data_IF_597508462441
#
_entry.id   IF_597508462441
#
_cell.length_a   1.000
_cell.length_b   1.000
_cell.length_c   1.000
_cell.angle_alpha   90.00
_cell.angle_beta   90.00
_cell.angle_gamma   90.00
#
_symmetry.space_group_name_H-M   'P 1'
#
loop_
_entity.id
_entity.type
_entity.pdbx_description
1 polymer ?
#
# COMPACT_ATOMS: atom_id res chain seq x y z
N UNK A 1 83.99 44.86 -30.58
CA UNK A 1 83.01 44.67 -31.66
C UNK A 1 82.19 43.57 -31.03
N UNK A 2 80.56 43.87 -31.12
CA UNK A 2 79.45 43.37 -30.82
C UNK A 2 79.26 41.85 -30.59
N UNK A 3 78.75 41.45 -29.76
CA UNK A 3 77.23 41.78 -29.64
C UNK A 3 76.26 41.02 -28.51
N UNK A 4 75.70 41.73 -27.71
CA UNK A 4 74.17 42.06 -26.75
C UNK A 4 73.80 40.66 -26.57
N UNK A 5 73.67 39.71 -25.64
CA UNK A 5 72.22 38.78 -25.33
C UNK A 5 71.78 38.83 -24.12
N UNK A 6 70.83 39.18 -23.47
CA UNK A 6 70.45 40.00 -22.53
C UNK A 6 69.20 38.79 -22.43
N UNK A 7 69.26 37.63 -21.67
CA UNK A 7 68.11 36.78 -21.28
C UNK A 7 67.72 37.04 -19.59
N UNK A 8 66.85 37.50 -19.79
CA UNK A 8 65.55 37.66 -18.71
C UNK A 8 64.80 36.79 -18.48
N UNK A 9 65.87 35.98 -16.86
CA UNK A 9 64.99 34.57 -16.70
C UNK A 9 64.27 35.43 -15.58
N UNK A 10 62.83 35.44 -16.16
CA UNK A 10 61.60 35.53 -15.97
C UNK A 10 61.04 34.62 -14.08
N UNK A 11 60.46 35.76 -13.45
CA UNK A 11 59.47 35.36 -12.17
C UNK A 11 59.95 34.16 -11.38
N UNK A 12 60.58 34.88 -10.45
CA UNK A 12 60.36 33.92 -9.24
C UNK A 12 58.63 33.44 -8.87
N UNK A 13 58.37 32.59 -9.26
CA UNK A 13 57.89 31.66 -7.35
C UNK A 13 56.67 32.56 -6.97
N UNK A 14 55.79 32.56 -7.15
CA UNK A 14 54.66 32.55 -6.37
C UNK A 14 53.40 31.44 -6.81
N UNK A 15 52.83 30.74 -5.31
CA UNK A 15 51.36 30.02 -5.70
C UNK A 15 51.59 28.97 -6.61
N UNK A 16 52.25 28.13 -5.87
CA UNK A 16 51.86 26.42 -5.99
C UNK A 16 51.71 25.89 -5.01
N UNK A 17 50.68 26.49 -4.21
CA UNK A 17 50.46 25.95 -2.65
C UNK A 17 49.36 25.57 -1.64
N UNK A 18 48.18 25.89 -2.55
CA UNK A 18 46.81 26.03 -1.88
C UNK A 18 45.54 25.38 -3.01
N UNK A 19 45.70 24.38 -3.47
CA UNK A 19 44.65 24.48 -4.63
C UNK A 19 44.41 22.38 -4.37
N UNK A 20 44.30 22.14 -3.33
CA UNK A 20 44.17 20.58 -3.59
C UNK A 20 43.56 20.13 -2.11
N UNK A 21 42.94 20.68 -1.81
CA UNK A 21 41.88 20.59 -0.39
C UNK A 21 40.42 20.74 -0.64
N UNK A 22 40.03 20.58 -1.57
CA UNK A 22 38.50 20.87 -1.62
C UNK A 22 37.91 19.53 -2.51
N UNK A 23 38.81 18.60 -2.94
CA UNK A 23 37.52 17.41 -4.01
C UNK A 23 37.32 15.86 -3.16
N UNK A 24 38.46 16.01 -1.81
CA UNK A 24 37.75 14.87 -0.98
C UNK A 24 36.67 15.30 -0.59
N UNK A 25 35.95 16.19 0.08
CA UNK A 25 34.63 16.26 0.79
C UNK A 25 33.48 16.20 -0.11
N UNK A 26 33.43 16.33 -1.61
CA UNK A 26 32.45 16.73 -2.63
C UNK A 26 32.18 14.55 -2.86
N UNK A 27 33.17 14.03 -3.02
CA UNK A 27 33.55 12.58 -3.21
C UNK A 27 33.04 11.94 -1.80
N UNK A 28 32.92 11.96 -0.82
CA UNK A 28 32.44 11.98 0.24
C UNK A 28 31.38 12.31 0.18
N UNK A 29 30.74 12.91 0.25
CA UNK A 29 29.16 13.02 0.38
C UNK A 29 28.74 12.47 -0.92
N UNK A 30 29.47 12.48 -2.03
CA UNK A 30 28.37 11.47 -3.52
C UNK A 30 28.95 9.75 -2.93
N UNK A 31 29.40 9.49 -2.15
CA UNK A 31 29.69 8.18 -1.63
C UNK A 31 28.12 7.93 -0.79
N UNK A 32 28.76 8.46 0.66
CA UNK A 32 26.96 8.64 1.13
C UNK A 32 26.00 8.89 0.66
N UNK A 33 25.60 9.31 -0.44
CA UNK A 33 24.27 9.95 -0.95
C UNK A 33 24.38 8.55 -1.87
N UNK A 34 25.35 8.15 -2.23
CA UNK A 34 25.07 6.53 -3.19
C UNK A 34 24.85 5.16 -2.42
N UNK A 35 25.29 5.47 -0.78
CA UNK A 35 25.17 4.31 -0.13
C UNK A 35 23.90 4.68 0.45
N UNK A 36 23.11 5.66 1.24
CA UNK A 36 21.01 5.83 1.21
C UNK A 36 20.97 5.33 0.18
N UNK A 37 21.03 5.97 -0.77
CA UNK A 37 19.88 5.85 -1.85
C UNK A 37 19.82 3.78 -1.92
N UNK A 38 21.02 3.17 -2.15
CA UNK A 38 21.05 1.99 -1.95
C UNK A 38 20.18 1.40 -0.85
N UNK A 39 20.66 2.11 0.07
CA UNK A 39 19.62 1.54 1.39
C UNK A 39 18.42 1.93 1.50
N UNK A 40 17.76 2.69 1.00
CA UNK A 40 16.49 2.85 0.81
C UNK A 40 16.08 2.37 -0.31
N UNK A 41 16.51 1.79 -1.54
CA UNK A 41 15.78 1.16 -2.68
C UNK A 41 16.06 -0.03 -1.92
N UNK A 42 17.03 -0.87 -1.00
CA UNK A 42 16.59 -2.44 -0.41
C UNK A 42 15.36 -2.21 0.36
N UNK A 43 15.51 -0.91 1.38
CA UNK A 43 14.50 -1.53 2.22
C UNK A 43 12.89 -1.31 1.94
N UNK A 44 12.57 -0.73 0.89
CA UNK A 44 11.64 -0.21 -0.15
C UNK A 44 11.39 -1.62 -0.67
N UNK A 45 12.08 -2.54 -1.33
CA UNK A 45 11.71 -3.81 -1.53
C UNK A 45 11.20 -4.32 -1.30
N UNK A 46 11.89 -4.47 0.09
CA UNK A 46 11.66 -5.19 1.21
C UNK A 46 9.90 -5.36 1.71
N UNK A 47 9.52 -3.70 1.80
CA UNK A 47 9.02 -3.46 2.28
C UNK A 47 7.67 -3.67 1.19
N UNK A 48 7.78 -3.10 0.12
CA UNK A 48 7.02 -3.79 -0.92
C UNK A 48 6.56 -5.43 -1.20
N UNK A 49 7.63 -6.32 -1.03
CA UNK A 49 7.39 -7.41 -0.29
C UNK A 49 6.29 -7.98 0.32
N UNK A 50 7.02 -7.18 1.76
CA UNK A 50 6.00 -7.77 3.13
C UNK A 50 4.16 -6.89 2.76
N UNK A 51 4.14 -6.28 1.94
CA UNK A 51 2.76 -6.07 1.31
C UNK A 51 2.25 -6.58 0.61
N UNK A 52 2.97 -7.03 -0.45
CA UNK A 52 2.30 -8.05 -1.59
C UNK A 52 2.10 -9.50 -0.68
N UNK A 53 2.88 -9.96 0.19
CA UNK A 53 2.93 -11.08 1.05
C UNK A 53 1.66 -10.96 2.33
N UNK A 54 0.61 -9.88 2.47
CA UNK A 54 0.03 -9.69 3.45
C UNK A 54 -1.20 -9.30 2.50
N UNK A 55 -1.02 -8.95 1.19
CA UNK A 55 -2.61 -8.97 0.42
C UNK A 55 -2.57 -10.07 -0.24
N UNK A 56 -1.61 -11.10 -0.76
CA UNK A 56 -1.44 -12.21 -1.17
C UNK A 56 -1.96 -13.05 -0.11
N UNK A 57 -1.75 -12.89 1.41
CA UNK A 57 -2.12 -13.83 2.18
C UNK A 57 -4.09 -13.35 2.88
N UNK A 58 -4.15 -12.03 2.44
CA UNK A 58 -5.78 -11.67 2.38
C UNK A 58 -6.52 -12.21 1.54
N UNK A 59 -5.71 -11.77 0.02
CA UNK A 59 -6.86 -12.71 -1.11
C UNK A 59 -6.83 -14.23 -0.75
N UNK A 60 -5.96 -15.10 -0.46
CA UNK A 60 -5.87 -16.50 -0.43
C UNK A 60 -6.57 -16.78 1.02
N UNK A 61 -6.62 -16.11 2.30
CA UNK A 61 -7.89 -15.86 2.83
C UNK A 61 -9.31 -15.32 2.49
N UNK A 62 -9.61 -14.90 1.94
CA UNK A 62 -10.98 -14.17 1.43
C UNK A 62 -11.23 -15.42 0.49
N UNK A 63 -10.45 -16.45 -0.20
CA UNK A 63 -10.80 -17.42 -1.37
C UNK A 63 -11.04 -18.85 -0.40
N UNK A 64 -10.89 -18.71 0.73
CA UNK A 64 -10.59 -19.96 1.85
C UNK A 64 -12.01 -20.14 2.61
N UNK A 65 -12.51 -18.84 2.76
CA UNK A 65 -13.91 -18.79 3.42
C UNK A 65 -14.84 -18.73 2.24
N UNK A 66 -14.70 -19.00 0.71
CA UNK A 66 -15.75 -19.42 0.16
C UNK A 66 -17.07 -20.34 0.28
N UNK A 67 -17.73 -19.69 1.44
CA UNK A 67 -18.97 -20.64 1.98
C UNK A 67 -19.68 -20.32 0.84
N UNK A 68 -20.90 -21.63 0.23
CA UNK A 68 -21.84 -21.48 -0.76
C UNK A 68 -22.58 -20.51 0.01
N UNK A 69 -22.94 -19.19 -0.51
CA UNK A 69 -23.84 -18.11 -0.86
C UNK A 69 -25.09 -19.11 -0.98
N UNK A 70 -26.68 -18.55 -0.52
CA UNK A 70 -27.54 -19.22 -0.44
C UNK A 70 -27.67 -19.27 -1.81
N UNK A 71 -28.93 -20.01 -2.30
CA UNK A 71 -29.24 -20.34 -3.82
C UNK A 71 -30.46 -18.82 -3.85
N UNK A 72 -30.16 -18.00 -4.73
CA UNK A 72 -31.20 -17.23 -4.13
C UNK A 72 -31.17 -15.56 -3.56
N UNK A 73 -29.89 -15.36 -3.50
CA UNK A 73 -29.27 -14.53 -2.97
C UNK A 73 -29.28 -14.17 -1.36
N UNK A 74 -29.05 -12.87 -1.16
CA UNK A 74 -29.40 -13.04 0.81
C UNK A 74 -29.62 -11.18 0.46
N UNK A 75 -30.45 -10.56 1.16
CA UNK A 75 -31.19 -9.18 1.50
C UNK A 75 -30.44 -8.89 2.96
N UNK A 76 -30.23 -7.35 2.88
CA UNK A 76 -29.85 -6.72 4.05
C UNK A 76 -31.19 -6.09 4.76
N UNK A 77 -31.75 -6.83 5.82
CA UNK A 77 -32.91 -6.27 6.52
C UNK A 77 -32.76 -4.86 7.52
N UNK A 78 -31.39 -4.64 8.16
CA UNK A 78 -31.09 -3.52 8.53
C UNK A 78 -29.80 -3.19 8.62
N UNK A 79 -29.24 -2.20 8.80
CA UNK A 79 -28.21 -1.02 8.82
C UNK A 79 -27.88 -0.28 10.23
N UNK A 80 -26.70 -0.31 11.03
CA UNK A 80 -26.17 0.12 11.65
C UNK A 80 -25.04 1.06 11.23
N UNK A 81 -25.07 1.87 10.40
CA UNK A 81 -24.94 3.37 10.08
C UNK A 81 -23.29 3.53 11.06
N UNK A 82 -23.74 3.53 12.63
CA UNK A 82 -22.48 4.08 13.18
C UNK A 82 -21.81 3.52 13.42
N UNK A 83 -22.40 2.01 13.09
CA UNK A 83 -20.78 0.98 13.86
C UNK A 83 -20.66 0.53 12.67
N UNK A 84 -20.86 0.43 11.70
CA UNK A 84 -20.33 0.03 10.15
C UNK A 84 -20.99 -1.64 9.78
N UNK A 85 -22.11 -1.73 10.44
CA UNK A 85 -22.75 -2.96 10.64
C UNK A 85 -23.78 -3.10 9.74
N UNK A 86 -24.29 -4.38 9.52
CA UNK A 86 -25.58 -4.43 8.62
C UNK A 86 -25.89 -5.91 8.81
N UNK A 87 -27.19 -5.97 8.97
CA UNK A 87 -28.13 -7.43 9.06
C UNK A 87 -28.35 -8.51 7.91
N UNK A 88 -27.86 -9.41 7.41
CA UNK A 88 -28.69 -10.31 6.80
C UNK A 88 -29.63 -11.15 6.99
N UNK A 89 -30.79 -11.17 6.04
CA UNK A 89 -31.84 -12.24 6.30
C UNK A 89 -31.32 -13.81 5.92
N UNK A 90 -29.86 -14.18 5.80
CA UNK A 90 -29.88 -15.70 5.94
C UNK A 90 -28.41 -15.85 7.13
N UNK A 91 -28.78 -16.88 7.58
CA UNK A 91 -28.11 -17.43 8.63
C UNK A 91 -27.72 -18.73 8.75
N UNK A 92 -27.24 -19.45 9.66
CA UNK A 92 -26.57 -20.67 9.79
C UNK A 92 -27.48 -22.07 8.94
N UNK A 93 -28.96 -21.85 8.73
CA UNK A 93 -29.13 -22.79 8.11
C UNK A 93 -29.28 -22.29 7.09
N UNK A 94 -28.94 -21.77 5.90
CA UNK A 94 -28.15 -20.94 4.79
C UNK A 94 -27.14 -20.88 4.39
N UNK A 95 -26.59 -21.60 5.36
CA UNK A 95 -24.87 -21.86 5.53
C UNK A 95 -23.93 -20.42 5.39
N UNK A 96 -24.44 -19.64 5.94
CA UNK A 96 -23.44 -18.46 6.97
C UNK A 96 -22.84 -18.69 7.77
N UNK A 97 -21.43 -18.49 7.96
CA UNK A 97 -20.49 -18.64 8.38
C UNK A 97 -19.27 -17.58 9.15
N UNK A 98 -19.00 -17.30 10.16
CA UNK A 98 -18.54 -16.19 10.67
C UNK A 98 -16.90 -15.93 9.84
N UNK A 99 -16.75 -15.14 9.35
CA UNK A 99 -15.21 -14.75 8.17
C UNK A 99 -16.16 -15.07 7.07
N UNK A 100 -17.24 -15.05 6.71
CA UNK A 100 -17.55 -14.96 5.03
C UNK A 100 -17.97 -13.66 4.61
N UNK A 101 -17.25 -13.40 3.59
CA UNK A 101 -16.84 -12.30 2.92
C UNK A 101 -18.12 -12.50 1.82
N UNK A 102 -18.72 -11.58 1.83
CA UNK A 102 -20.24 -11.03 0.86
C UNK A 102 -19.98 -9.96 -0.15
N UNK A 103 -20.09 -9.72 -1.53
CA UNK A 103 -20.26 -8.51 -1.72
C UNK A 103 -21.82 -7.71 -2.17
N UNK A 104 -22.22 -7.05 -1.63
CA UNK A 104 -23.44 -6.03 -1.66
C UNK A 104 -23.70 -5.87 -2.83
N UNK A 105 -25.02 -6.05 -3.39
CA UNK A 105 -24.90 -5.40 -4.68
C UNK A 105 -26.41 -4.13 -4.85
N UNK A 106 -26.25 -3.78 -5.52
CA UNK A 106 -27.81 -2.53 -5.58
C UNK A 106 -27.81 -2.85 -7.10
N UNK A 107 -28.57 -3.56 -7.67
CA UNK A 107 -29.37 -4.24 -8.96
C UNK A 107 -27.55 -4.81 -9.50
N UNK A 108 -27.30 -4.64 -10.20
CA UNK A 108 -26.08 -5.02 -11.01
C UNK A 108 -24.83 -4.42 -10.41
N UNK A 109 -24.68 -3.65 -9.23
CA UNK A 109 -23.81 -2.38 -9.39
C UNK A 109 -22.93 -3.23 -7.97
N UNK A 110 -21.58 -3.46 -7.79
CA UNK A 110 -20.79 -3.78 -6.40
C UNK A 110 -20.96 -2.75 -5.67
N UNK A 111 -21.57 -2.36 -4.55
CA UNK A 111 -21.73 -1.37 -3.70
C UNK A 111 -20.87 -1.18 -2.83
N UNK A 112 -20.23 -2.85 -1.54
CA UNK A 112 -19.30 -2.71 -1.01
C UNK A 112 -19.39 -4.45 -0.97
N UNK A 113 -17.75 -4.67 0.02
CA UNK A 113 -17.54 -5.76 0.86
C UNK A 113 -17.91 -6.07 2.53
N UNK A 114 -18.42 -7.03 2.90
CA UNK A 114 -18.96 -7.16 3.96
C UNK A 114 -18.22 -8.38 4.64
N UNK A 115 -17.83 -8.25 5.79
CA UNK A 115 -17.54 -9.88 6.34
C UNK A 115 -18.13 -10.31 7.43
N UNK A 116 -18.88 -11.19 7.72
CA UNK A 116 -20.12 -12.02 8.67
C UNK A 116 -19.28 -11.95 9.79
N UNK A 117 -19.46 -11.37 11.05
CA UNK A 117 -18.76 -11.79 12.38
C UNK A 117 -20.01 -12.31 12.97
N UNK A 118 -21.06 -12.22 12.84
CA UNK A 118 -22.40 -13.21 13.70
C UNK A 118 -22.88 -13.80 13.25
N UNK A 119 -23.30 -14.93 13.45
CA UNK A 119 -24.13 -15.91 12.53
C UNK A 119 -25.40 -16.50 13.77
N UNK A 120 -26.13 -16.28 13.66
CA UNK A 120 -27.68 -16.59 14.66
C UNK A 120 -28.82 -18.12 13.26
N UNK A 121 -29.72 -18.62 13.78
CA UNK A 121 -30.67 -19.79 13.04
C UNK A 121 -30.82 -18.79 11.84
N UNK A 122 -31.51 -17.93 11.75
CA UNK A 122 -31.96 -17.30 10.49
C UNK A 122 -31.49 -15.94 10.00
N UNK A 123 -30.77 -15.03 10.59
CA UNK A 123 -29.72 -13.94 10.10
C UNK A 123 -28.36 -14.00 10.86
N UNK A 124 -27.60 -12.89 9.86
CA UNK A 124 -26.46 -12.73 10.34
C UNK A 124 -25.81 -11.15 10.42
N UNK A 125 -24.77 -11.11 11.36
CA UNK A 125 -24.27 -9.61 11.37
C UNK A 125 -22.86 -9.77 10.68
N UNK A 126 -23.16 -8.65 10.09
CA UNK A 126 -21.59 -8.34 8.98
C UNK A 126 -21.41 -6.88 9.57
N UNK A 127 -19.86 -6.86 9.28
CA UNK A 127 -19.31 -5.30 9.25
C UNK A 127 -18.47 -5.08 7.77
N UNK A 128 -18.92 -3.41 7.40
CA UNK A 128 -18.78 -3.38 6.46
C UNK A 128 -17.03 -3.13 6.21
N UNK A 129 -16.42 -3.70 5.21
CA UNK A 129 -14.97 -3.51 5.27
C UNK A 129 -14.59 -2.96 4.04
N UNK A 130 -15.01 -2.83 3.03
CA UNK A 130 -14.77 -1.78 1.98
C UNK A 130 -15.90 -1.33 1.08
N UNK A 131 -16.06 -0.35 0.84
CA UNK A 131 -17.22 0.57 -0.30
C UNK A 131 -16.50 0.76 -1.17
N UNK A 132 -17.16 0.13 -2.20
CA UNK A 132 -16.53 0.83 -3.83
C UNK A 132 -17.28 2.11 -4.06
N UNK A 133 -16.25 3.12 -4.01
CA UNK A 133 -16.28 4.43 -4.69
C UNK A 133 -17.34 5.20 -5.36
N UNK A 134 -18.72 5.56 -4.85
CA UNK A 134 -19.71 6.59 -5.96
C UNK A 134 -21.49 5.92 -5.59
N UNK A 135 -21.32 4.51 -5.06
CA UNK A 135 -23.02 3.56 -4.96
C UNK A 135 -23.61 4.45 -3.43
N UNK A 136 -22.46 4.77 -2.53
CA UNK A 136 -23.17 5.04 -1.09
C UNK A 136 -23.21 3.95 -0.29
N UNK A 137 -23.92 4.35 0.98
CA UNK A 137 -23.98 3.46 1.87
C UNK A 137 -24.92 1.86 2.02
N UNK A 138 -24.62 0.40 2.18
CA UNK A 138 -25.34 -0.31 1.86
C UNK A 138 -27.05 0.22 2.86
N UNK A 139 -28.11 -0.31 2.13
CA UNK A 139 -29.47 -0.11 2.91
C UNK A 139 -30.19 -1.29 3.00
N UNK A 140 -31.49 -1.64 3.95
CA UNK A 140 -32.31 -2.71 3.64
C UNK A 140 -32.74 -2.72 2.28
N UNK A 141 -32.68 -4.11 2.01
CA UNK A 141 -33.35 -4.56 0.42
C UNK A 141 -32.55 -4.62 -0.36
N UNK A 142 -31.09 -3.83 -0.19
CA UNK A 142 -30.07 -4.27 -0.85
C UNK A 142 -29.09 -5.57 -0.74
#
# INVERSE_FOLDING_TARGET
MHDTRFRVVTAGMIAAGFLLRADGAGDEAERRIRTLAASLAAARCEADAWRARVEGKALAADRRVAGAVPPGGVRICDVNRALGMVVADAGARQGMQAGLVLMVMRGDRPLARVRVVDVRRRVAGAVVEKRESGDGYPEPGD
#
